data_IF_551597924822
#
_entry.id   IF_551597924822
#
_cell.length_a   1.000
_cell.length_b   1.000
_cell.length_c   1.000
_cell.angle_alpha   90.00
_cell.angle_beta   90.00
_cell.angle_gamma   90.00
#
_symmetry.space_group_name_H-M   'P 1'
#
loop_
_entity.id
_entity.type
_entity.pdbx_description
1 polymer ?
#
# COMPACT_ATOMS: atom_id res chain seq x y z
N UNK A 1 -82.92 16.23 66.38
CA UNK A 1 -81.45 16.56 65.96
C UNK A 1 -81.14 15.44 64.37
N UNK A 2 -81.74 15.66 63.53
CA UNK A 2 -81.35 15.19 62.13
C UNK A 2 -80.03 15.40 61.52
N UNK A 3 -79.18 13.89 61.47
CA UNK A 3 -77.77 13.45 61.02
C UNK A 3 -77.98 13.72 59.50
N UNK A 4 -77.92 14.75 58.76
CA UNK A 4 -77.80 14.77 57.18
C UNK A 4 -76.17 14.17 57.05
N UNK A 5 -75.95 13.09 56.02
CA UNK A 5 -74.78 12.36 55.74
C UNK A 5 -74.20 13.71 54.76
N UNK A 6 -73.04 13.35 54.71
CA UNK A 6 -71.74 14.46 54.17
C UNK A 6 -72.00 13.78 52.57
N UNK A 7 -71.74 15.07 51.54
CA UNK A 7 -71.98 14.64 50.16
C UNK A 7 -71.10 13.86 49.52
N UNK A 8 -71.11 13.20 48.88
CA UNK A 8 -70.20 12.13 48.51
C UNK A 8 -69.48 12.94 47.38
N UNK A 9 -67.78 13.35 47.56
CA UNK A 9 -66.69 13.71 46.57
C UNK A 9 -66.86 12.88 45.41
N UNK A 10 -67.25 13.34 43.84
CA UNK A 10 -66.82 12.91 43.02
C UNK A 10 -65.83 12.61 42.65
N UNK A 11 -65.50 10.83 42.41
CA UNK A 11 -64.04 10.47 42.35
C UNK A 11 -63.56 11.49 40.75
N UNK A 12 -62.67 11.91 41.14
CA UNK A 12 -61.50 12.28 40.28
C UNK A 12 -60.97 11.13 39.94
N UNK A 13 -61.14 10.74 37.94
CA UNK A 13 -60.83 10.09 37.29
C UNK A 13 -59.35 10.20 37.27
N UNK A 14 -58.37 9.27 37.48
CA UNK A 14 -56.35 9.69 37.66
C UNK A 14 -56.47 10.67 36.50
N UNK A 15 -55.97 10.91 36.29
CA UNK A 15 -55.63 11.93 35.02
C UNK A 15 -54.95 11.42 33.53
N UNK A 16 -55.03 11.28 32.37
CA UNK A 16 -54.24 10.00 31.83
C UNK A 16 -53.01 10.80 31.47
N UNK A 17 -51.72 9.92 31.68
CA UNK A 17 -50.63 10.02 31.73
C UNK A 17 -49.97 10.37 30.39
N UNK A 18 -49.43 11.99 30.62
CA UNK A 18 -49.14 11.89 29.17
C UNK A 18 -48.25 11.16 28.37
N UNK A 19 -49.14 11.02 27.10
CA UNK A 19 -48.87 9.45 25.98
C UNK A 19 -47.33 10.11 25.69
N UNK A 20 -46.56 8.95 26.07
CA UNK A 20 -45.48 9.15 25.44
C UNK A 20 -44.84 9.56 23.77
N UNK A 21 -44.10 11.09 23.72
CA UNK A 21 -44.45 11.69 22.77
C UNK A 21 -43.50 11.18 21.83
N UNK A 22 -43.96 10.00 20.62
CA UNK A 22 -43.50 9.54 19.48
C UNK A 22 -42.13 10.29 18.69
N UNK A 23 -41.81 11.87 19.22
CA UNK A 23 -41.01 12.45 18.71
C UNK A 23 -39.85 12.00 19.20
N UNK A 24 -40.21 12.04 21.01
CA UNK A 24 -39.12 11.37 21.89
C UNK A 24 -38.55 10.05 21.17
N UNK A 25 -38.82 8.82 20.86
CA UNK A 25 -38.91 7.74 20.41
C UNK A 25 -38.01 7.64 19.14
N UNK A 26 -38.35 8.96 18.03
CA UNK A 26 -37.76 9.30 17.23
C UNK A 26 -36.15 9.41 17.02
N UNK A 27 -36.40 10.75 18.07
CA UNK A 27 -35.15 11.25 19.23
C UNK A 27 -34.41 10.24 19.21
N UNK A 28 -34.59 9.56 20.37
CA UNK A 28 -33.65 7.81 20.80
C UNK A 28 -33.40 7.07 19.65
N UNK A 29 -34.10 6.67 18.72
CA UNK A 29 -33.63 6.29 17.58
C UNK A 29 -32.91 6.61 16.44
N UNK A 30 -32.95 7.88 16.38
CA UNK A 30 -31.75 8.73 15.44
C UNK A 30 -29.91 8.90 16.07
N UNK A 31 -30.18 9.14 17.84
CA UNK A 31 -29.32 8.83 18.53
C UNK A 31 -28.95 7.67 19.05
N UNK A 32 -29.31 6.36 18.68
CA UNK A 32 -29.08 5.30 18.98
C UNK A 32 -28.66 5.14 17.53
N UNK A 33 -29.02 4.86 16.28
CA UNK A 33 -28.42 4.73 15.04
C UNK A 33 -27.57 5.91 15.00
N UNK A 34 -26.84 7.37 15.29
CA UNK A 34 -25.46 7.98 15.49
C UNK A 34 -24.82 7.02 15.78
N UNK A 35 -25.58 6.47 17.23
CA UNK A 35 -23.96 5.98 17.78
C UNK A 35 -23.67 4.78 18.07
N UNK A 36 -24.60 3.61 16.96
CA UNK A 36 -24.73 2.24 16.84
C UNK A 36 -23.82 2.06 15.56
N UNK A 37 -24.44 3.74 14.22
CA UNK A 37 -23.55 3.82 12.80
C UNK A 37 -22.43 3.99 13.28
N UNK A 38 -21.85 4.67 14.27
CA UNK A 38 -20.28 5.08 13.89
C UNK A 38 -19.15 3.77 14.80
N UNK A 39 -20.06 3.00 15.82
CA UNK A 39 -19.52 1.79 16.32
C UNK A 39 -19.57 0.81 15.69
N UNK A 40 -20.72 0.49 14.50
CA UNK A 40 -20.82 -0.36 13.58
C UNK A 40 -19.94 -0.28 12.47
N UNK A 41 -19.78 1.02 11.70
CA UNK A 41 -19.15 1.55 10.91
C UNK A 41 -17.35 2.03 11.41
N UNK A 42 -17.16 2.27 12.61
CA UNK A 42 -15.62 2.35 12.99
C UNK A 42 -15.12 0.90 13.56
N UNK A 43 -16.03 0.05 13.68
CA UNK A 43 -15.08 -1.14 13.79
C UNK A 43 -14.62 -2.34 13.03
N UNK A 44 -15.88 -2.46 11.63
CA UNK A 44 -15.82 -2.82 10.52
C UNK A 44 -14.71 -1.76 9.94
N UNK A 45 -14.55 -0.28 9.45
CA UNK A 45 -13.34 0.12 9.11
C UNK A 45 -12.37 0.13 9.28
N UNK A 46 -12.02 -0.22 10.59
CA UNK A 46 -10.66 0.38 11.41
C UNK A 46 -9.84 -1.43 11.02
N UNK A 47 -10.28 -2.56 10.67
CA UNK A 47 -10.06 -3.54 10.52
C UNK A 47 -9.62 -3.40 9.30
N UNK A 48 -10.74 -3.13 8.55
CA UNK A 48 -10.51 -3.25 6.97
C UNK A 48 -9.23 -2.11 6.05
N UNK A 49 -9.21 -1.13 7.22
CA UNK A 49 -8.12 -0.34 7.05
C UNK A 49 -6.38 -1.03 7.31
N UNK A 50 -6.46 -1.47 8.75
CA UNK A 50 -5.44 -1.80 9.33
C UNK A 50 -5.34 -3.18 8.15
N UNK A 51 -5.64 -4.05 7.63
CA UNK A 51 -5.76 -5.34 6.75
C UNK A 51 -5.06 -4.65 4.96
N UNK A 52 -5.70 -3.72 4.45
CA UNK A 52 -4.86 -2.96 3.43
C UNK A 52 -3.56 -2.19 3.57
N UNK A 53 -3.71 -1.98 4.50
CA UNK A 53 -2.51 -0.88 4.69
C UNK A 53 -1.42 -1.61 4.86
N UNK A 54 -1.78 -3.27 5.59
CA UNK A 54 -0.93 -4.01 5.34
C UNK A 54 -0.37 -4.92 3.93
N UNK A 55 -1.27 -4.80 3.20
CA UNK A 55 -1.24 -5.23 2.19
C UNK A 55 -0.89 -4.37 0.78
N UNK A 56 -1.16 -3.43 1.33
CA UNK A 56 -0.26 -2.01 0.64
C UNK A 56 1.29 -1.91 0.76
N UNK A 57 1.67 -2.21 2.03
CA UNK A 57 2.71 -2.54 2.44
C UNK A 57 4.00 -3.32 1.64
N UNK A 58 3.34 -4.85 1.86
CA UNK A 58 3.64 -5.67 1.03
C UNK A 58 4.11 -5.25 -0.86
N UNK A 59 2.95 -5.00 -1.00
CA UNK A 59 3.10 -4.34 -2.62
C UNK A 59 4.37 -3.49 -3.10
N UNK A 60 4.31 -2.58 -1.90
CA UNK A 60 5.77 -1.51 -1.96
C UNK A 60 6.85 -2.25 -1.80
N UNK A 61 7.02 -2.98 -1.01
CA UNK A 61 7.93 -4.20 -0.90
C UNK A 61 8.26 -4.69 -2.13
N UNK A 62 7.53 -5.17 -2.92
CA UNK A 62 7.89 -5.66 -4.19
C UNK A 62 8.21 -4.66 -5.08
N UNK A 63 7.55 -3.70 -5.06
CA UNK A 63 7.85 -2.84 -6.04
C UNK A 63 9.19 -2.09 -5.75
N UNK A 64 9.43 -1.61 -4.45
CA UNK A 64 10.78 -1.44 -4.22
C UNK A 64 12.25 -2.21 -4.41
N UNK A 65 12.20 -3.58 -4.49
CA UNK A 65 12.60 -4.28 -4.85
C UNK A 65 13.05 -4.93 -5.92
N UNK A 66 11.58 -4.55 -7.23
CA UNK A 66 11.46 -4.72 -8.37
C UNK A 66 12.65 -3.64 -8.89
N UNK A 67 12.47 -2.51 -8.38
CA UNK A 67 12.81 -0.89 -8.48
C UNK A 67 14.12 -1.06 -8.75
N UNK A 68 14.95 -1.64 -7.00
CA UNK A 68 15.81 -2.10 -6.73
C UNK A 68 17.15 -2.52 -7.76
N UNK A 69 16.46 -3.58 -8.30
CA UNK A 69 17.12 -4.83 -9.12
C UNK A 69 16.86 -4.32 -10.48
N UNK A 70 15.89 -3.87 -10.71
CA UNK A 70 15.95 -2.54 -12.00
C UNK A 70 17.23 -1.80 -11.97
N UNK A 71 17.31 -0.83 -11.41
CA UNK A 71 18.48 0.02 -10.99
C UNK A 71 19.54 -0.53 -11.14
N UNK A 72 19.76 -1.62 -10.55
CA UNK A 72 21.45 -2.44 -10.46
C UNK A 72 21.44 -3.16 -11.99
N UNK A 73 20.42 -3.41 -12.76
CA UNK A 73 20.93 -3.76 -14.21
C UNK A 73 20.87 -2.87 -14.86
N UNK A 74 20.20 -1.59 -15.09
CA UNK A 74 20.60 -0.73 -15.67
C UNK A 74 22.33 0.43 -15.09
N UNK A 75 23.08 0.05 -14.10
CA UNK A 75 24.13 0.41 -14.00
C UNK A 75 25.21 -0.91 -14.54
N UNK A 76 24.65 -2.31 -14.07
CA UNK A 76 25.46 -3.31 -14.33
C UNK A 76 25.78 -3.91 -15.39
N UNK A 77 24.71 -4.01 -16.26
CA UNK A 77 24.20 -4.61 -17.66
C UNK A 77 23.88 -6.01 -17.29
N UNK A 78 23.55 -6.60 -16.09
CA UNK A 78 22.92 -8.12 -15.66
C UNK A 78 22.65 -8.06 -14.38
N UNK A 79 21.80 -8.95 -14.63
CA UNK A 79 20.65 -9.32 -13.19
C UNK A 79 21.92 -9.76 -11.93
N UNK A 80 21.43 -9.46 -10.81
CA UNK A 80 22.22 -9.29 -9.45
C UNK A 80 22.52 -10.96 -9.02
N UNK A 81 23.56 -11.56 -8.14
CA UNK A 81 23.50 -12.59 -8.08
C UNK A 81 22.34 -13.05 -7.24
N UNK A 82 21.74 -14.05 -7.14
CA UNK A 82 20.57 -14.61 -6.47
C UNK A 82 21.16 -15.01 -4.66
N UNK A 83 22.16 -15.31 -4.41
CA UNK A 83 22.72 -15.83 -2.90
C UNK A 83 22.81 -14.05 -2.39
N UNK A 84 22.94 -12.78 -2.96
CA UNK A 84 23.10 -11.67 -2.45
C UNK A 84 22.16 -10.14 -2.96
N UNK A 85 21.35 -10.50 -3.72
CA UNK A 85 20.68 -9.91 -4.61
C UNK A 85 20.04 -8.35 -3.66
N UNK A 86 19.67 -9.02 -2.41
CA UNK A 86 19.19 -7.49 -1.34
C UNK A 86 20.42 -7.11 -1.22
N UNK A 87 21.31 -7.59 -1.07
CA UNK A 87 22.81 -6.77 -0.34
C UNK A 87 23.34 -6.13 -1.39
N UNK A 88 23.16 -6.62 -2.51
CA UNK A 88 24.08 -6.06 -3.99
C UNK A 88 23.05 -4.71 -4.64
N UNK A 89 21.61 -5.11 -3.91
CA UNK A 89 20.64 -3.76 -4.87
C UNK A 89 20.05 -2.77 -3.25
N UNK A 90 20.60 -2.75 -2.22
CA UNK A 90 20.74 -2.62 -1.21
C UNK A 90 21.16 -0.62 -1.32
N UNK A 91 21.79 -0.55 -2.10
CA UNK A 91 22.38 1.25 -2.29
C UNK A 91 21.38 1.77 -3.18
N UNK A 92 20.49 1.17 -3.87
CA UNK A 92 19.33 1.59 -5.12
C UNK A 92 18.11 1.65 -4.15
N UNK A 93 17.80 0.37 -2.65
CA UNK A 93 16.89 0.45 -2.30
C UNK A 93 17.28 1.44 -1.41
N UNK A 94 18.24 1.77 -0.72
CA UNK A 94 18.06 3.26 0.25
C UNK A 94 17.88 4.60 -0.62
N UNK A 95 18.19 4.87 -1.67
CA UNK A 95 18.17 5.75 -2.56
C UNK A 95 16.72 6.31 -3.01
N UNK A 96 15.96 5.11 -3.04
CA UNK A 96 14.31 4.80 -2.89
C UNK A 96 13.72 5.18 -1.45
N UNK A 97 13.83 4.78 -0.90
CA UNK A 97 13.70 4.83 0.67
C UNK A 97 13.86 6.21 1.42
N UNK A 98 14.70 6.64 1.07
CA UNK A 98 15.57 8.23 1.64
C UNK A 98 14.44 9.46 0.97
N UNK A 99 14.70 9.50 -0.61
CA UNK A 99 13.81 10.09 -0.77
C UNK A 99 12.29 10.16 -0.62
N UNK A 100 11.48 9.06 -0.37
CA UNK A 100 10.29 8.84 -0.30
C UNK A 100 10.29 9.56 1.45
N UNK A 101 11.02 9.09 2.25
CA UNK A 101 11.12 9.81 3.68
C UNK A 101 11.64 10.80 3.74
N UNK A 102 12.37 11.81 3.05
CA UNK A 102 12.75 12.75 3.15
C UNK A 102 11.89 13.94 3.36
N UNK A 103 10.00 14.08 2.16
CA UNK A 103 8.73 14.27 2.47
C UNK A 103 8.26 13.79 3.70
N UNK A 104 8.19 14.42 4.56
CA UNK A 104 7.44 14.74 6.06
C UNK A 104 5.94 14.17 5.95
N UNK A 105 5.91 12.74 5.07
CA UNK A 105 4.83 11.99 5.28
C UNK A 105 5.29 11.57 7.05
N UNK A 106 3.74 11.47 7.49
CA UNK A 106 3.69 11.89 8.86
C UNK A 106 4.15 10.36 8.99
N UNK A 107 5.09 10.42 10.01
CA UNK A 107 5.56 9.36 10.71
C UNK A 107 5.41 7.99 10.69
N UNK A 108 4.03 8.20 11.30
CA UNK A 108 2.41 7.41 11.13
C UNK A 108 2.64 6.63 10.24
N UNK A 109 2.55 6.98 8.92
CA UNK A 109 2.47 6.48 7.78
C UNK A 109 3.27 5.14 6.98
N UNK A 110 4.27 5.36 7.55
CA UNK A 110 5.13 5.06 7.36
C UNK A 110 5.97 3.70 8.33
N UNK A 111 5.61 4.01 9.38
CA UNK A 111 5.16 2.89 10.58
C UNK A 111 4.05 1.99 10.30
N UNK A 112 2.97 2.39 9.49
CA UNK A 112 1.63 1.60 9.20
C UNK A 112 1.93 0.86 8.03
N UNK A 113 2.43 1.37 7.60
CA UNK A 113 2.63 0.37 5.59
C UNK A 113 3.58 -0.56 6.17
N UNK A 114 3.94 -0.76 6.96
CA UNK A 114 5.38 -1.92 7.39
C UNK A 114 6.10 -2.04 5.92
N UNK A 115 6.63 -1.32 5.15
CA UNK A 115 7.81 -1.66 4.21
C UNK A 115 9.26 -1.98 5.09
N UNK A 116 9.80 -3.03 4.24
CA UNK A 116 11.13 -3.17 5.15
C UNK A 116 12.24 -1.83 4.84
N UNK A 117 13.32 -1.63 5.91
CA UNK A 117 14.06 -0.89 5.92
C UNK A 117 15.20 -1.40 5.35
N UNK A 118 15.71 -0.31 4.70
CA UNK A 118 17.26 -0.92 3.90
C UNK A 118 18.18 -1.60 4.90
N UNK A 119 18.57 -3.01 4.71
CA UNK A 119 19.37 -3.33 4.96
C UNK A 119 18.07 -4.70 6.27
N UNK A 120 17.14 -4.54 5.67
CA UNK A 120 15.94 -5.63 6.02
C UNK A 120 15.85 -6.64 5.48
N UNK A 121 15.03 -7.50 5.52
CA UNK A 121 14.71 -8.84 5.02
C UNK A 121 13.04 -8.16 4.16
N UNK A 122 12.99 -8.70 3.22
CA UNK A 122 11.87 -8.02 2.11
C UNK A 122 10.54 -9.36 2.64
N UNK A 123 9.31 -9.05 3.56
CA UNK A 123 8.77 -9.50 3.77
C UNK A 123 7.12 -9.01 3.67
N UNK A 124 6.63 -9.52 3.82
CA UNK A 124 4.70 -9.31 3.58
C UNK A 124 4.17 -10.04 4.65
N UNK A 125 3.47 -8.92 5.24
CA UNK A 125 3.03 -8.97 6.66
C UNK A 125 1.13 -8.98 6.17
N UNK A 126 0.50 -10.13 6.53
CA UNK A 126 -1.24 -10.19 6.37
C UNK A 126 -1.39 -10.91 7.27
N UNK A 127 -1.87 -9.48 8.08
CA UNK A 127 -2.49 -9.95 9.44
C UNK A 127 -1.46 -10.72 10.43
N UNK A 128 -1.72 -11.78 10.83
CA UNK A 128 -1.29 -12.93 11.93
C UNK A 128 0.09 -13.73 10.86
N UNK A 129 0.13 -13.33 9.48
CA UNK A 129 0.82 -14.54 8.15
C UNK A 129 1.35 -13.44 7.95
N UNK A 130 3.11 -13.53 8.03
CA UNK A 130 4.18 -13.46 7.36
C UNK A 130 4.96 -14.03 6.75
N UNK A 131 4.63 -13.61 4.97
CA UNK A 131 5.65 -14.73 4.22
C UNK A 131 6.68 -13.53 3.48
N UNK A 132 7.58 -14.09 3.05
CA UNK A 132 8.79 -13.72 2.19
C UNK A 132 8.30 -13.55 0.92
N UNK A 133 9.78 -12.73 0.43
CA UNK A 133 9.99 -12.13 -0.97
C UNK A 133 10.86 -12.94 -1.64
N UNK A 134 10.71 -13.38 -2.59
CA UNK A 134 12.00 -14.74 -3.07
C UNK A 134 12.11 -14.22 -4.30
N UNK A 135 13.82 -13.97 -4.73
CA UNK A 135 14.56 -13.52 -6.36
C UNK A 135 14.09 -15.02 -7.34
N UNK A 136 13.88 -14.83 -8.25
CA UNK A 136 13.61 -15.62 -9.26
C UNK A 136 15.26 -16.44 -9.35
N UNK A 137 16.08 -17.24 -8.75
CA UNK A 137 17.34 -17.21 -9.36
C UNK A 137 18.00 -17.75 -10.93
N UNK A 138 17.10 -18.38 -11.65
CA UNK A 138 17.03 -18.44 -12.70
C UNK A 138 17.61 -17.08 -13.76
N UNK A 139 17.13 -15.87 -12.81
CA UNK A 139 17.92 -14.48 -13.65
C UNK A 139 19.53 -14.53 -13.49
N UNK A 140 19.93 -14.89 -12.30
CA UNK A 140 21.24 -14.01 -12.11
C UNK A 140 22.02 -14.43 -12.96
N UNK A 141 22.82 -13.65 -13.43
CA UNK A 141 24.22 -13.09 -14.27
C UNK A 141 23.38 -12.91 -15.91
N UNK A 142 22.44 -13.01 -16.26
CA UNK A 142 21.87 -12.75 -17.10
C UNK A 142 21.59 -11.36 -17.95
N UNK A 143 21.57 -10.98 -19.29
CA UNK A 143 21.51 -9.63 -19.29
C UNK A 143 20.21 -9.59 -19.78
N UNK A 144 19.21 -8.29 -20.17
CA UNK A 144 18.32 -8.05 -20.10
C UNK A 144 17.84 -8.48 -21.52
N UNK A 145 18.89 -8.26 -22.35
CA UNK A 145 18.69 -9.34 -24.04
C UNK A 145 18.69 -10.56 -23.99
N UNK A 146 18.93 -11.20 -23.31
CA UNK A 146 18.37 -12.28 -22.95
C UNK A 146 17.64 -13.60 -22.51
N UNK A 147 16.60 -12.40 -22.29
CA UNK A 147 14.98 -12.64 -21.23
C UNK A 147 13.96 -12.57 -22.72
N UNK A 148 13.94 -13.84 -23.01
CA UNK A 148 12.57 -14.14 -24.44
C UNK A 148 11.26 -13.32 -24.16
N UNK A 149 11.17 -13.34 -22.87
CA UNK A 149 9.68 -12.73 -22.56
C UNK A 149 9.47 -11.83 -21.21
N UNK A 150 9.89 -10.37 -21.28
CA UNK A 150 10.36 -9.83 -19.94
C UNK A 150 8.51 -9.57 -19.50
N UNK A 151 7.75 -9.56 -19.98
CA UNK A 151 6.56 -9.00 -19.69
C UNK A 151 5.95 -10.29 -18.57
N UNK A 152 6.69 -11.30 -19.09
CA UNK A 152 5.74 -12.98 -18.05
C UNK A 152 6.99 -13.80 -17.43
N UNK A 153 7.96 -12.82 -18.05
CA UNK A 153 9.02 -13.83 -17.41
C UNK A 153 9.28 -13.00 -15.23
N UNK A 154 8.66 -14.10 -14.51
CA UNK A 154 9.04 -13.94 -13.03
C UNK A 154 10.17 -13.38 -12.48
N UNK A 155 10.30 -11.76 -11.49
CA UNK A 155 11.35 -11.50 -11.24
C UNK A 155 11.50 -11.76 -9.93
N UNK A 156 10.46 -11.74 -8.98
CA UNK A 156 10.13 -11.53 -7.72
C UNK A 156 8.80 -12.76 -7.37
N UNK A 157 8.90 -13.46 -6.55
CA UNK A 157 7.32 -13.88 -5.88
C UNK A 157 7.39 -14.12 -4.31
N UNK A 158 6.56 -14.40 -4.19
CA UNK A 158 6.22 -14.86 -2.84
C UNK A 158 6.33 -16.16 -1.89
N UNK A 159 6.18 -16.17 -1.01
CA UNK A 159 7.13 -17.84 -0.67
C UNK A 159 6.86 -17.40 0.71
N UNK A 160 6.12 -18.68 1.34
CA UNK A 160 6.41 -19.17 2.95
C UNK A 160 7.00 -18.60 4.34
N UNK A 161 7.83 -18.37 3.60
CA UNK A 161 9.28 -18.34 4.27
C UNK A 161 9.75 -16.90 4.19
N UNK A 162 10.20 -15.98 5.05
CA UNK A 162 11.18 -14.88 5.05
C UNK A 162 12.52 -15.10 5.64
N UNK A 163 12.88 -15.01 4.68
CA UNK A 163 14.52 -14.77 4.90
C UNK A 163 15.45 -13.59 3.97
N UNK A 164 16.39 -13.12 4.38
CA UNK A 164 17.56 -12.02 3.97
C UNK A 164 18.07 -13.09 2.51
N UNK A 165 18.15 -12.34 1.45
CA UNK A 165 18.66 -12.82 0.14
C UNK A 165 17.92 -13.72 -0.19
N UNK A 166 16.49 -13.87 0.04
CA UNK A 166 15.65 -15.58 -0.06
C UNK A 166 15.53 -15.67 -1.85
N UNK A 167 15.69 -16.50 -2.75
CA UNK A 167 16.10 -16.82 -3.96
C UNK A 167 15.16 -18.03 -4.49
N UNK A 168 14.84 -18.66 -4.91
CA UNK A 168 14.96 -20.16 -5.49
C UNK A 168 14.46 -20.15 -7.01
N UNK A 169 14.66 -21.25 -7.51
CA UNK A 169 13.94 -20.90 -8.83
C UNK A 169 12.42 -21.31 -9.23
N UNK A 170 11.82 -20.20 -9.81
CA UNK A 170 10.01 -19.80 -9.82
C UNK A 170 9.95 -21.05 -10.53
N UNK A 171 9.02 -21.93 -9.67
CA UNK A 171 8.09 -22.60 -9.86
C UNK A 171 6.40 -22.08 -9.47
N UNK A 172 5.16 -22.05 -9.82
CA UNK A 172 4.13 -21.79 -9.00
C UNK A 172 3.96 -22.25 -8.14
N UNK A 173 4.26 -22.35 -7.15
CA UNK A 173 3.50 -23.38 -5.79
C UNK A 173 2.28 -23.68 -5.30
N UNK A 174 2.32 -25.02 -5.90
CA UNK A 174 0.76 -26.12 -5.45
C UNK A 174 0.60 -26.69 -4.35
N UNK A 175 1.99 -26.76 -3.50
CA UNK A 175 2.23 -27.37 -2.44
C UNK A 175 1.69 -26.52 -1.48
N UNK A 176 1.69 -25.47 -1.08
CA UNK A 176 2.00 -24.62 0.43
C UNK A 176 0.15 -23.66 -0.10
N UNK A 177 -0.55 -23.88 1.36
CA UNK A 177 -1.68 -22.58 1.31
C UNK A 177 -1.44 -21.91 1.11
N UNK A 178 -1.92 -20.80 -0.08
CA UNK A 178 -1.59 -19.00 0.11
C UNK A 178 -2.36 -18.88 1.67
N UNK A 179 -1.78 -17.80 1.39
CA UNK A 179 -2.38 -16.36 2.69
C UNK A 179 -3.59 -16.25 2.28
N UNK A 180 -4.61 -15.90 3.35
CA UNK A 180 -5.30 -15.76 3.38
C UNK A 180 -5.63 -13.97 3.73
N UNK A 181 -6.61 -13.41 2.92
CA UNK A 181 -6.84 -12.15 3.12
C UNK A 181 -8.50 -12.01 3.58
N UNK A 182 -8.66 -10.94 4.63
CA UNK A 182 -10.65 -11.29 4.81
C UNK A 182 -11.02 -12.51 4.31
N UNK A 183 -10.13 -13.42 5.65
CA UNK A 183 -10.67 -15.14 4.97
C UNK A 183 -10.91 -15.74 3.93
N UNK A 184 -11.07 -14.82 3.00
CA UNK A 184 -10.55 -15.87 1.57
C UNK A 184 -9.08 -16.24 1.23
N UNK A 185 -8.78 -17.14 0.87
CA UNK A 185 -7.77 -17.46 -0.18
C UNK A 185 -7.57 -16.71 -1.42
N UNK A 186 -6.23 -16.16 -1.62
CA UNK A 186 -5.81 -15.95 -2.63
C UNK A 186 -4.64 -16.35 -3.50
N UNK A 187 -4.15 -16.05 -4.53
CA UNK A 187 -2.93 -16.53 -4.82
C UNK A 187 -1.64 -15.97 -4.56
N UNK A 188 -0.59 -17.06 -4.73
CA UNK A 188 0.74 -16.56 -4.60
C UNK A 188 1.15 -15.15 -5.35
N UNK A 189 1.58 -13.82 -4.34
CA UNK A 189 1.95 -12.84 -5.64
C UNK A 189 3.19 -13.45 -6.36
N UNK A 190 3.33 -12.90 -8.01
CA UNK A 190 4.08 -12.50 -8.54
C UNK A 190 4.15 -11.07 -9.33
N UNK A 191 5.77 -10.84 -9.77
CA UNK A 191 6.00 -9.46 -10.09
C UNK A 191 6.92 -9.95 -11.43
N UNK A 192 6.92 -9.45 -12.33
CA UNK A 192 7.68 -9.81 -13.78
C UNK A 192 8.30 -8.90 -13.89
N UNK A 193 9.27 -8.75 -14.83
CA UNK A 193 10.31 -8.56 -15.22
C UNK A 193 9.92 -6.74 -15.42
N UNK A 194 8.71 -6.96 -16.77
CA UNK A 194 7.89 -5.61 -17.08
C UNK A 194 6.45 -6.01 -17.50
N UNK A 195 6.29 -6.92 -16.91
CA UNK A 195 4.77 -7.47 -16.78
C UNK A 195 4.06 -6.37 -15.41
N UNK A 196 2.63 -6.16 -15.73
CA UNK A 196 1.64 -5.65 -14.80
C UNK A 196 1.90 -7.39 -13.61
N UNK A 197 1.72 -7.09 -12.62
CA UNK A 197 1.70 -8.45 -11.59
C UNK A 197 0.26 -8.81 -11.69
N UNK A 198 -0.40 -9.72 -11.73
CA UNK A 198 -1.58 -10.34 -11.90
C UNK A 198 -2.16 -10.22 -10.31
N UNK A 199 -2.17 -9.41 -9.45
CA UNK A 199 -3.14 -9.07 -8.50
C UNK A 199 -4.39 -8.96 -8.44
N UNK A 200 -5.03 -9.41 -7.15
CA UNK A 200 -6.43 -9.80 -6.96
C UNK A 200 -7.42 -9.48 -8.72
N UNK A 201 -7.29 -10.38 -9.65
CA UNK A 201 -7.45 -11.37 -10.33
C UNK A 201 -9.07 -11.35 -9.65
N UNK A 202 -10.34 -11.21 -9.28
CA UNK A 202 -11.63 -11.46 -9.37
C UNK A 202 -11.88 -12.26 -10.20
N UNK A 203 -13.06 -13.28 -9.79
CA UNK A 203 -13.52 -14.44 -10.35
C UNK A 203 -14.08 -14.07 -11.93
N UNK A 204 -14.10 -13.01 -12.26
CA UNK A 204 -14.44 -12.48 -13.79
C UNK A 204 -12.88 -12.11 -14.31
N UNK A 205 -12.08 -12.06 -13.99
CA UNK A 205 -10.33 -12.17 -14.45
C UNK A 205 -10.10 -10.37 -14.49
N UNK A 206 -10.82 -9.46 -13.93
CA UNK A 206 -10.55 -7.88 -13.73
C UNK A 206 -9.64 -7.76 -12.33
N UNK A 207 -8.54 -7.02 -12.90
CA UNK A 207 -7.52 -6.89 -11.88
C UNK A 207 -8.08 -5.74 -10.98
N UNK A 208 -7.96 -5.53 -9.89
CA UNK A 208 -8.69 -4.38 -9.11
C UNK A 208 -8.00 -3.51 -8.59
N UNK A 209 -6.53 -3.49 -8.64
CA UNK A 209 -5.51 -2.95 -8.43
C UNK A 209 -4.63 -3.29 -9.32
N UNK A 210 -4.21 -2.01 -10.18
CA UNK A 210 -3.54 -1.55 -11.67
C UNK A 210 -1.82 -1.69 -10.57
N UNK A 211 -1.08 -2.71 -11.22
CA UNK A 211 0.46 -3.06 -10.88
C UNK A 211 1.34 -1.42 -11.29
N UNK A 212 0.74 -0.71 -12.26
CA UNK A 212 1.19 0.45 -12.91
C UNK A 212 0.82 1.63 -11.30
N UNK A 213 -0.16 1.69 -10.25
CA UNK A 213 -0.11 2.80 -9.33
C UNK A 213 0.92 2.60 -8.40
N UNK A 214 1.66 1.31 -8.25
CA UNK A 214 2.78 1.37 -7.52
C UNK A 214 4.25 0.71 -8.28
N UNK A 215 4.24 1.42 -9.76
CA UNK A 215 5.51 0.89 -10.28
C UNK A 215 6.31 1.90 -10.32
N UNK A 216 7.25 1.57 -9.26
CA UNK A 216 8.87 2.71 -9.07
C UNK A 216 9.70 2.86 -10.37
N UNK A 217 9.81 4.08 -10.78
CA UNK A 217 11.14 3.92 -11.57
C UNK A 217 12.17 5.22 -10.92
N UNK A 218 13.37 4.41 -10.62
CA UNK A 218 14.55 5.44 -10.39
C UNK A 218 15.33 5.68 -11.79
N UNK A 219 15.04 6.90 -11.88
CA UNK A 219 15.70 7.66 -12.76
C UNK A 219 17.41 8.37 -12.19
N UNK A 220 18.18 7.20 -12.45
CA UNK A 220 19.86 7.53 -12.44
C UNK A 220 20.48 9.15 -12.45
N UNK A 221 19.70 9.50 -13.36
CA UNK A 221 20.41 10.74 -14.58
C UNK A 221 20.27 11.75 -13.63
N UNK A 222 18.58 11.82 -12.96
CA UNK A 222 18.16 13.46 -12.49
C UNK A 222 17.89 13.26 -11.08
N UNK A 223 18.37 11.22 -10.70
CA UNK A 223 17.70 11.13 -9.36
C UNK A 223 16.45 11.50 -8.72
N UNK A 224 15.59 11.46 -10.11
CA UNK A 224 14.23 11.26 -9.40
C UNK A 224 13.26 10.06 -9.54
N UNK A 225 12.38 9.88 -8.51
CA UNK A 225 11.72 8.77 -8.15
C UNK A 225 10.14 9.24 -8.91
N UNK A 226 9.57 8.21 -8.98
CA UNK A 226 8.22 8.44 -10.03
C UNK A 226 7.47 7.38 -9.27
N UNK A 227 6.34 7.44 -8.93
CA UNK A 227 5.38 6.33 -8.57
C UNK A 227 4.26 6.29 -9.14
N UNK A 228 3.76 5.30 -9.72
CA UNK A 228 2.60 5.10 -11.31
C UNK A 228 2.36 6.54 -11.80
N UNK A 229 3.59 6.63 -12.60
CA UNK A 229 4.12 7.55 -13.63
C UNK A 229 4.08 9.15 -12.97
N UNK A 230 4.04 9.47 -11.44
CA UNK A 230 3.83 10.46 -11.02
C UNK A 230 5.16 10.90 -9.99
N UNK A 231 5.90 12.07 -10.44
CA UNK A 231 7.01 12.57 -9.76
C UNK A 231 6.91 12.27 -8.34
N UNK A 232 7.72 11.61 -7.61
CA UNK A 232 8.13 12.11 -6.24
C UNK A 232 8.47 12.49 -5.90
N UNK A 233 9.00 13.56 -5.55
CA UNK A 233 9.90 14.99 -4.99
C UNK A 233 10.43 15.66 -5.84
N UNK A 234 9.63 16.32 -7.01
CA UNK A 234 9.85 17.52 -7.50
C UNK A 234 9.88 18.72 -6.55
N UNK A 235 11.37 19.03 -6.40
CA UNK A 235 11.41 20.12 -5.15
C UNK A 235 10.85 21.55 -5.89
N UNK A 236 9.59 22.13 -5.33
CA UNK A 236 9.63 23.40 -5.88
C UNK A 236 11.16 23.88 -5.64
N UNK A 237 11.91 23.85 -6.07
CA UNK A 237 13.46 24.53 -6.70
C UNK A 237 12.17 25.80 -7.03
N UNK A 238 12.48 27.31 -6.47
CA UNK A 238 12.99 28.23 -6.71
C UNK A 238 12.30 28.99 -8.30
N UNK A 239 11.52 29.52 -7.84
CA UNK A 239 10.92 30.61 -9.05
C UNK A 239 12.35 31.68 -9.42
N UNK A 240 12.79 31.58 -10.66
CA UNK A 240 13.07 32.74 -11.20
C UNK A 240 14.90 32.68 -10.49
N UNK A 241 15.36 32.34 -11.42
CA UNK A 241 17.02 32.80 -11.53
C UNK A 241 17.15 32.82 -12.65
N UNK A 242 17.09 34.19 -13.44
CA UNK A 242 17.43 34.34 -14.97
C UNK A 242 19.02 34.02 -14.76
N UNK A 243 19.54 33.59 -15.61
CA UNK A 243 21.12 33.20 -16.04
C UNK A 243 21.00 34.99 -17.03
N UNK A 244 22.03 34.99 -16.69
CA UNK A 244 22.33 36.77 -17.89
C UNK A 244 22.41 36.29 -18.91
N UNK A 245 21.66 36.37 -20.30
CA UNK A 245 22.46 36.37 -21.79
C UNK A 245 24.02 36.81 -21.63
N UNK A 246 24.99 36.14 -22.19
CA UNK A 246 26.14 36.38 -22.56
C UNK A 246 26.08 37.29 -23.64
N UNK A 247 26.54 38.06 -23.68
CA UNK A 247 26.45 39.49 -25.01
C UNK A 247 27.51 38.61 -26.17
N UNK A 248 26.90 38.72 -27.44
CA UNK A 248 28.31 38.18 -28.28
C UNK A 248 29.33 39.47 -28.37
N UNK A 249 30.61 39.01 -28.14
CA UNK A 249 31.89 40.38 -29.09
C UNK A 249 31.56 40.59 -30.47
N UNK A 250 31.85 41.71 -30.36
CA UNK A 250 31.77 42.90 -31.37
C UNK A 250 32.35 42.71 -32.16
N UNK A 251 32.08 42.45 -33.49
CA UNK A 251 33.42 42.26 -34.87
C UNK A 251 34.12 43.47 -35.19
N UNK A 252 35.23 43.34 -34.86
CA UNK A 252 36.66 44.37 -35.27
C UNK A 252 36.44 44.55 -36.95
N UNK A 253 36.19 45.58 -37.05
CA UNK A 253 36.09 46.10 -38.84
C UNK A 253 37.98 46.01 -38.90
N UNK A 254 38.01 45.37 -40.15
CA UNK A 254 39.46 45.57 -40.82
C UNK A 254 38.82 46.20 -42.13
#
# INVERSE_FOLDING_TARGET
MGTTPPPFEAYQAPRPRKTTNPLMWVAVALVAFCCLGIVGLGGLGVSMFGTGMKTAGCMMNFSFARASIKAYVKKNGVYPPARTWQTDTEEYYKKIYDKMNSKKSDEKVTEWMKFAKPGQTFECSWGDTTTGIAYNQELEGKKPEEIKDPAKTVMLFETPESKANNHAVYAKDTTHKPPKIFGQERDWFNFYINGQSEMFKNSRGKTQINDSDFDIDLDEESGDVTIGGKQVGKSSGAAGAKTPEKAPPAQEKL
#
